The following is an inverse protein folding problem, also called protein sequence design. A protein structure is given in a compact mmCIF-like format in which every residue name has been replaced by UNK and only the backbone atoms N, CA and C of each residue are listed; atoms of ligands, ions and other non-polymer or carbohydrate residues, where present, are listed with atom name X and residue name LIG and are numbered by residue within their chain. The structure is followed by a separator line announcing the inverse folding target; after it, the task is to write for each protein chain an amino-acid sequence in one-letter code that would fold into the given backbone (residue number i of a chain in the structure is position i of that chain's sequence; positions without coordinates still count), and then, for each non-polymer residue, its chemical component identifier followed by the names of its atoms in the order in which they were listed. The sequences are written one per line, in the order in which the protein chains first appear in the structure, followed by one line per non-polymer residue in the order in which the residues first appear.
data_IF_576341720746
#
_entry.id   IF_576341720746
#
_cell.length_a   1.000
_cell.length_b   1.000
_cell.length_c   1.000
_cell.angle_alpha   90.00
_cell.angle_beta   90.00
_cell.angle_gamma   90.00
#
_symmetry.space_group_name_H-M   'P 1'
#
loop_
_entity.id
_entity.type
_entity.pdbx_description
1 polymer ?
#
# COMPACT_ATOMS: atom_id res chain seq x y z
N UNK A 1 -9.17 4.41 -2.02
CA UNK A 1 -9.45 3.89 -0.70
C UNK A 1 -8.57 3.21 -0.51
N UNK A 2 -7.79 3.06 0.91
CA UNK A 2 -6.54 2.26 1.13
C UNK A 2 -7.22 0.80 1.68
N UNK A 3 -6.32 0.01 1.68
CA UNK A 3 -6.82 -1.19 2.16
C UNK A 3 -7.43 -1.92 3.11
N UNK A 4 -7.74 -0.23 3.82
CA UNK A 4 -8.13 -0.70 5.75
C UNK A 4 -9.62 0.38 5.86
N UNK A 5 -9.84 1.11 4.70
CA UNK A 5 -11.23 2.02 4.08
C UNK A 5 -12.19 1.79 3.29
N UNK A 6 -13.01 1.89 3.63
CA UNK A 6 -14.51 1.72 2.74
C UNK A 6 -15.31 3.24 2.67
N UNK A 7 -15.29 3.87 1.04
CA UNK A 7 -16.21 4.47 0.78
C UNK A 7 -17.24 4.21 0.67
N UNK A 8 -18.20 4.97 1.25
CA UNK A 8 -19.45 5.14 1.15
C UNK A 8 -19.93 6.13 0.48
N UNK A 9 -21.03 6.11 -0.54
CA UNK A 9 -21.93 7.08 -1.11
C UNK A 9 -23.31 6.86 -1.44
N UNK A 10 -23.73 7.83 -1.27
CA UNK A 10 -25.23 7.96 -1.54
C UNK A 10 -25.83 9.17 -2.27
N UNK A 11 -27.27 9.09 -2.76
CA UNK A 11 -27.63 10.06 -3.10
C UNK A 11 -28.01 11.40 -2.42
N UNK A 12 -27.78 12.90 -2.70
CA UNK A 12 -27.90 13.92 -2.01
C UNK A 12 -29.93 13.50 -1.40
N UNK A 13 -29.98 13.94 -0.45
CA UNK A 13 -31.34 14.13 0.13
C UNK A 13 -31.64 15.45 0.07
N UNK A 14 -32.78 16.14 -0.70
CA UNK A 14 -33.40 17.15 -0.30
C UNK A 14 -33.50 17.87 1.47
N UNK A 15 -32.90 19.12 1.46
CA UNK A 15 -32.88 19.93 2.61
C UNK A 15 -32.27 19.03 3.89
N UNK A 16 -31.23 18.05 3.36
CA UNK A 16 -30.17 17.42 4.25
C UNK A 16 -28.74 18.50 4.53
N UNK A 17 -28.91 18.91 5.51
CA UNK A 17 -27.25 19.37 5.73
C UNK A 17 -26.58 18.83 6.44
N UNK A 18 -26.81 17.27 6.63
CA UNK A 18 -25.82 16.33 7.11
C UNK A 18 -26.35 15.00 7.19
N UNK A 19 -25.22 13.66 6.99
CA UNK A 19 -25.72 13.01 7.72
C UNK A 19 -25.06 12.28 8.51
N UNK A 20 -26.13 11.30 9.18
CA UNK A 20 -25.39 10.31 10.54
C UNK A 20 -25.25 9.11 9.66
N UNK A 21 -23.93 8.49 10.18
CA UNK A 21 -23.40 7.05 9.29
C UNK A 21 -23.10 5.82 10.44
N UNK A 22 -23.78 4.74 10.18
CA UNK A 22 -23.80 3.68 10.95
C UNK A 22 -23.06 2.80 10.22
N UNK A 23 -22.60 1.94 11.41
CA UNK A 23 -21.93 0.65 10.91
C UNK A 23 -22.50 -0.52 11.95
N UNK A 24 -22.05 -1.85 11.49
CA UNK A 24 -22.46 -3.02 12.15
C UNK A 24 -21.15 -3.91 11.57
N UNK A 25 -20.71 -4.66 12.52
CA UNK A 25 -19.98 -6.08 12.10
C UNK A 25 -20.46 -7.55 11.29
N UNK A 26 -21.73 -7.07 11.71
CA UNK A 26 -22.44 -8.71 11.63
C UNK A 26 -24.11 -8.47 10.80
N UNK A 27 -24.08 -8.73 9.63
CA UNK A 27 -25.66 -8.41 8.75
C UNK A 27 -26.35 -8.12 9.32
N UNK A 28 -26.89 -8.88 10.42
CA UNK A 28 -27.95 -8.73 11.84
C UNK A 28 -27.41 -7.82 13.00
N UNK A 29 -26.82 -7.14 13.03
CA UNK A 29 -26.22 -7.27 14.26
C UNK A 29 -26.48 -5.44 14.76
N UNK A 30 -25.75 -5.37 15.93
CA UNK A 30 -26.55 -3.75 16.52
C UNK A 30 -25.56 -2.55 15.12
N UNK A 31 -26.12 -1.85 15.02
CA UNK A 31 -25.50 -0.76 14.60
C UNK A 31 -25.56 0.69 15.02
N UNK A 32 -23.75 1.24 15.48
CA UNK A 32 -23.41 2.06 16.18
C UNK A 32 -23.46 3.32 15.07
N UNK A 33 -23.20 4.36 15.59
CA UNK A 33 -22.76 5.98 14.88
C UNK A 33 -21.41 5.64 14.77
N UNK A 34 -20.96 5.95 13.30
CA UNK A 34 -19.09 6.25 13.52
C UNK A 34 -18.76 7.47 13.27
N UNK A 35 -19.83 8.18 12.66
CA UNK A 35 -19.46 9.50 12.46
C UNK A 35 -20.38 10.25 11.74
N UNK A 36 -20.37 11.64 10.91
CA UNK A 36 -20.94 12.33 10.12
C UNK A 36 -20.52 13.12 9.13
N UNK A 37 -21.32 13.39 8.43
CA UNK A 37 -20.82 14.33 7.39
C UNK A 37 -21.11 15.31 6.46
N UNK A 38 -21.61 16.74 5.86
CA UNK A 38 -22.00 17.05 5.17
C UNK A 38 -21.68 16.75 3.59
N UNK A 39 -20.98 15.83 3.69
CA UNK A 39 -21.25 15.44 1.91
C UNK A 39 -21.96 14.05 1.57
N UNK A 40 -22.32 13.95 0.31
CA UNK A 40 -23.04 12.51 -0.25
C UNK A 40 -21.98 11.32 -0.23
N UNK A 41 -20.85 10.81 0.75
CA UNK A 41 -20.07 10.39 1.16
C UNK A 41 -19.04 9.97 2.46
N UNK A 42 -18.97 9.45 2.72
CA UNK A 42 -18.27 9.17 4.11
C UNK A 42 -16.83 7.81 3.50
N UNK A 43 -16.12 7.95 4.41
CA UNK A 43 -14.77 7.39 4.29
C UNK A 43 -14.35 6.78 5.71
N UNK A 44 -14.80 5.34 5.87
CA UNK A 44 -14.66 4.56 6.76
C UNK A 44 -12.94 4.24 7.01
N UNK A 45 -12.16 4.50 8.20
CA UNK A 45 -11.12 4.03 8.12
C UNK A 45 -10.68 3.53 9.32
N UNK A 46 -9.23 2.79 9.03
CA UNK A 46 -8.89 1.90 9.93
C UNK A 46 -9.60 0.72 10.38
N UNK A 47 -9.90 -0.20 9.57
CA UNK A 47 -10.85 -1.06 9.92
C UNK A 47 -9.75 -2.38 9.27
N UNK A 48 -10.46 -4.05 9.97
CA UNK A 48 -9.24 -4.49 10.09
C UNK A 48 -9.62 -5.30 8.37
N UNK A 49 -8.28 -5.58 8.26
CA UNK A 49 -8.37 -6.26 6.61
C UNK A 49 -9.13 -7.67 6.47
N UNK A 50 -9.34 -8.35 5.76
CA UNK A 50 -10.78 -8.88 5.47
C UNK A 50 -12.14 -8.95 5.96
N UNK A 51 -12.69 -7.98 6.64
CA UNK A 51 -13.48 -7.95 7.49
C UNK A 51 -15.30 -7.34 6.59
N UNK A 52 -16.17 -7.89 6.76
CA UNK A 52 -17.23 -7.26 6.03
C UNK A 52 -18.17 -6.66 7.37
N UNK A 53 -17.91 -5.42 6.60
CA UNK A 53 -18.50 -4.22 7.28
C UNK A 53 -20.13 -3.72 6.81
N UNK A 54 -21.06 -3.51 7.53
CA UNK A 54 -22.13 -3.65 7.22
C UNK A 54 -22.74 -1.71 7.18
N UNK A 55 -23.33 -1.24 7.02
CA UNK A 55 -23.45 0.59 7.01
C UNK A 55 -25.05 0.93 6.71
N UNK A 56 -25.20 1.75 7.54
CA UNK A 56 -26.72 2.96 7.04
C UNK A 56 -26.48 3.93 7.36
N UNK A 57 -27.26 5.08 6.99
CA UNK A 57 -27.24 6.16 6.84
C UNK A 57 -28.44 6.94 7.07
N UNK A 58 -28.46 8.04 7.96
CA UNK A 58 -29.40 8.86 8.10
C UNK A 58 -29.19 10.49 7.46
N UNK A 59 -30.21 10.83 6.73
CA UNK A 59 -30.12 12.41 6.64
C UNK A 59 -30.68 13.04 7.87
N UNK A 60 -30.19 14.22 7.87
CA UNK A 60 -30.22 15.68 8.86
C UNK A 60 -30.49 16.66 8.52
N UNK A 61 -31.81 17.12 8.51
CA UNK A 61 -32.28 18.45 8.30
C UNK A 61 -31.12 19.74 9.13
N UNK A 62 -31.88 20.94 8.39
CA UNK A 62 -30.96 22.19 9.10
C UNK A 62 -31.54 22.38 10.87
N UNK A 63 -33.25 21.77 11.29
CA UNK A 63 -33.50 21.82 12.64
C UNK A 63 -33.39 20.45 12.94
N UNK A 64 -32.12 19.86 12.90
CA UNK A 64 -31.69 18.83 13.40
C UNK A 64 -32.32 17.38 13.27
N UNK A 65 -33.88 17.18 12.58
CA UNK A 65 -34.49 16.19 12.30
C UNK A 65 -33.75 15.30 11.80
N UNK A 66 -33.72 13.86 12.27
CA UNK A 66 -33.48 12.77 11.49
C UNK A 66 -34.49 11.96 10.47
N UNK A 67 -33.97 11.62 9.48
CA UNK A 67 -34.52 10.44 8.67
C UNK A 67 -34.87 9.16 9.24
N UNK A 68 -35.56 8.44 8.74
CA UNK A 68 -35.14 7.24 8.83
C UNK A 68 -34.14 6.33 7.92
N UNK A 69 -33.65 5.40 8.35
CA UNK A 69 -32.41 4.50 8.18
C UNK A 69 -32.40 4.48 6.35
N UNK A 70 -31.81 4.24 5.87
CA UNK A 70 -31.19 3.96 4.17
C UNK A 70 -31.58 2.15 4.60
N UNK A 71 -31.42 2.04 2.82
CA UNK A 71 -31.16 0.47 2.85
C UNK A 71 -29.90 0.07 3.47
N UNK A 72 -29.24 -1.05 3.92
CA UNK A 72 -28.53 -1.72 4.20
C UNK A 72 -27.12 -1.68 3.09
N UNK A 73 -26.22 -1.02 3.17
CA UNK A 73 -25.33 -1.82 2.54
C UNK A 73 -24.42 -2.39 2.80
N UNK A 74 -23.25 -2.80 2.16
CA UNK A 74 -21.75 -3.57 2.86
C UNK A 74 -20.75 -3.69 1.91
N UNK A 75 -19.72 -3.60 2.71
CA UNK A 75 -18.51 -3.89 1.51
C UNK A 75 -17.54 -4.97 2.23
N UNK A 76 -16.50 -5.71 2.07
CA UNK A 76 -15.26 -6.53 2.93
C UNK A 76 -13.89 -5.67 2.27
N UNK A 77 -13.29 -5.07 3.48
CA UNK A 77 -12.02 -4.76 3.61
C UNK A 77 -11.15 -5.84 2.79
N UNK A 78 -10.00 -5.47 2.19
CA UNK A 78 -9.50 -6.31 1.41
C UNK A 78 -8.20 -7.07 2.22
N UNK A 79 -8.16 -8.25 2.33
CA UNK A 79 -7.65 -9.37 2.68
C UNK A 79 -6.02 -9.12 2.55
N UNK A 80 -5.39 -9.10 4.14
CA UNK A 80 -3.52 -8.97 4.13
C UNK A 80 -2.91 -10.21 3.91
N UNK A 81 -3.20 -11.24 2.87
CA UNK A 81 -3.13 -12.73 2.79
C UNK A 81 -2.12 -12.90 1.62
N UNK A 82 -1.72 -11.41 1.12
CA UNK A 82 -0.76 -12.19 -0.35
C UNK A 82 0.71 -12.12 0.04
N UNK A 83 1.33 -13.24 0.75
CA UNK A 83 2.54 -13.28 1.29
C UNK A 83 3.05 -13.28 -0.60
N UNK A 84 4.33 -11.85 -0.40
CA UNK A 84 5.06 -12.04 -1.20
C UNK A 84 6.05 -12.74 -1.85
N UNK A 85 6.20 -12.96 -3.05
CA UNK A 85 7.67 -13.51 -3.59
C UNK A 85 8.74 -12.92 -3.53
N UNK A 86 9.36 -13.22 -3.27
CA UNK A 86 11.06 -12.36 -3.43
C UNK A 86 11.33 -12.34 -4.60
N UNK A 87 11.75 -11.09 -4.95
CA UNK A 87 12.11 -10.68 -6.21
C UNK A 87 13.48 -11.92 -7.29
N UNK A 88 13.47 -12.42 -8.06
CA UNK A 88 13.91 -12.98 -8.66
C UNK A 88 14.57 -12.59 -9.57
N UNK A 89 15.76 -13.30 -10.23
CA UNK A 89 16.60 -12.87 -11.24
C UNK A 89 17.76 -11.27 -11.04
N UNK A 90 17.78 -11.30 -9.63
CA UNK A 90 18.25 -9.86 -9.52
C UNK A 90 18.87 -9.80 -10.03
N UNK A 91 20.04 -9.19 -11.32
CA UNK A 91 21.44 -8.86 -11.97
C UNK A 91 22.18 -7.07 -11.44
N UNK A 92 23.13 -7.21 -11.80
CA UNK A 92 23.78 -5.72 -11.48
C UNK A 92 24.85 -5.79 -12.11
N UNK A 93 25.15 -4.93 -13.47
CA UNK A 93 26.16 -4.46 -14.16
C UNK A 93 26.61 -2.92 -14.08
N UNK A 94 28.42 -2.71 -14.07
CA UNK A 94 28.34 -1.52 -14.27
C UNK A 94 27.74 -0.92 -15.16
N UNK A 95 27.65 0.62 -15.10
CA UNK A 95 26.91 1.61 -16.18
C UNK A 95 27.86 3.01 -15.91
N UNK A 96 29.19 2.45 -15.49
CA UNK A 96 29.99 3.84 -15.54
C UNK A 96 31.11 3.98 -14.35
N UNK A 97 31.93 4.55 -14.05
CA UNK A 97 33.32 4.56 -12.77
C UNK A 97 32.10 4.73 -11.75
N UNK A 98 31.18 5.10 -11.49
CA UNK A 98 30.18 5.69 -10.63
C UNK A 98 28.93 5.06 -10.39
N UNK A 99 28.28 4.68 -11.25
CA UNK A 99 27.04 3.68 -11.62
C UNK A 99 27.45 2.48 -11.38
N UNK A 100 25.76 2.17 -10.77
CA UNK A 100 25.99 0.04 -10.99
C UNK A 100 24.21 0.44 -11.18
N UNK A 101 23.97 -0.26 -12.71
CA UNK A 101 22.66 -0.21 -12.87
C UNK A 101 21.89 -1.53 -12.43
N UNK A 102 20.86 -2.25 -11.62
CA UNK A 102 20.08 -3.57 -11.41
C UNK A 102 18.81 -3.49 -12.06
N UNK A 103 18.62 -4.86 -12.71
CA UNK A 103 17.44 -5.36 -12.81
C UNK A 103 16.82 -6.67 -12.21
N UNK A 104 15.84 -6.54 -12.52
CA UNK A 104 15.00 -8.02 -11.35
C UNK A 104 13.56 -8.47 -12.42
N UNK A 105 13.09 -9.41 -12.15
CA UNK A 105 11.55 -10.04 -12.61
C UNK A 105 10.50 -9.06 -11.46
N UNK A 106 9.75 -8.87 -12.37
CA UNK A 106 8.27 -8.14 -11.77
C UNK A 106 7.74 -9.34 -10.68
N UNK A 107 7.52 -8.67 -9.78
CA UNK A 107 6.65 -9.40 -8.87
C UNK A 107 5.10 -9.44 -8.46
N UNK A 108 4.14 -10.00 -8.36
CA UNK A 108 3.02 -10.54 -8.53
C UNK A 108 2.43 -9.59 -7.45
N UNK A 109 1.93 -8.33 -7.06
CA UNK A 109 1.03 -7.65 -6.38
C UNK A 109 2.21 -6.53 -5.91
N UNK A 110 3.24 -6.71 -5.97
CA UNK A 110 4.49 -5.55 -5.50
C UNK A 110 4.12 -4.14 -6.40
N UNK A 111 3.70 -3.31 -5.45
CA UNK A 111 3.63 -1.82 -5.43
C UNK A 111 5.24 -1.47 -5.79
N UNK A 112 6.21 -1.62 -5.35
CA UNK A 112 7.31 -1.02 -4.95
C UNK A 112 8.27 -1.98 -4.59
N UNK A 113 9.75 -1.69 -4.64
CA UNK A 113 10.42 -2.22 -4.44
C UNK A 113 11.79 -1.65 -3.86
N UNK A 114 12.32 -2.19 -2.56
CA UNK A 114 13.36 -1.39 -1.64
C UNK A 114 14.66 -2.11 -2.35
N UNK A 115 15.27 -1.40 -1.82
CA UNK A 115 17.08 -1.41 -2.66
C UNK A 115 17.84 -1.36 -1.58
N UNK A 116 18.71 -2.64 -1.37
CA UNK A 116 19.38 -2.82 -0.40
C UNK A 116 20.89 -2.99 -0.92
N UNK A 117 22.07 -2.39 -0.14
CA UNK A 117 23.33 -2.54 -1.09
C UNK A 117 24.23 -2.66 0.51
N UNK A 118 24.98 -3.62 0.09
CA UNK A 118 27.02 -3.89 1.00
C UNK A 118 27.70 -3.23 0.10
N UNK A 119 29.21 -3.34 1.10
CA UNK A 119 30.54 -3.07 0.38
C UNK A 119 31.13 -4.50 0.50
N UNK A 120 30.17 -5.51 1.20
CA UNK A 120 31.36 -7.13 1.13
C UNK A 120 29.92 -7.83 0.85
N UNK A 121 30.58 -8.93 0.25
CA UNK A 121 29.64 -10.27 -0.17
C UNK A 121 29.02 -10.88 0.94
N UNK A 122 29.59 -10.81 2.31
CA UNK A 122 28.47 -11.30 3.54
C UNK A 122 28.60 -10.08 4.54
N UNK A 123 28.28 -8.68 4.07
CA UNK A 123 27.86 -7.49 5.48
C UNK A 123 26.58 -7.35 5.60
N UNK A 124 26.33 -6.47 6.45
CA UNK A 124 24.83 -6.13 6.55
C UNK A 124 24.26 -5.42 5.13
N UNK A 125 23.24 -5.54 4.72
CA UNK A 125 22.59 -4.48 3.60
C UNK A 125 21.92 -3.48 4.06
N UNK A 126 22.32 -2.58 3.44
CA UNK A 126 21.93 -0.96 4.21
C UNK A 126 20.45 -0.71 3.10
N UNK A 127 19.28 -0.33 3.34
CA UNK A 127 18.20 0.19 2.70
C UNK A 127 19.28 1.43 1.88
N UNK A 128 19.08 1.89 0.78
CA UNK A 128 19.50 2.79 0.07
C UNK A 128 18.69 3.93 -0.74
N UNK A 129 17.74 3.11 -1.15
CA UNK A 129 16.29 3.57 -1.77
C UNK A 129 15.45 2.74 -2.07
N UNK A 130 14.11 3.39 -3.07
CA UNK A 130 13.30 2.49 -3.79
C UNK A 130 12.52 2.64 -5.21
N UNK A 131 12.19 2.08 -5.24
CA UNK A 131 11.72 2.01 -6.92
C UNK A 131 10.20 1.51 -7.07
N UNK A 132 9.18 1.93 -7.99
CA UNK A 132 8.25 1.21 -8.48
C UNK A 132 8.36 0.35 -9.90
N UNK A 133 9.87 0.54 -10.17
CA UNK A 133 9.55 0.23 -11.40
C UNK A 133 10.79 -1.29 -11.62
N UNK A 134 11.15 -2.09 -12.65
CA UNK A 134 11.94 -3.27 -12.08
C UNK A 134 13.26 -2.98 -12.30
N UNK A 135 14.06 -2.07 -12.23
CA UNK A 135 15.15 -1.14 -12.68
C UNK A 135 15.18 -0.14 -11.85
N UNK A 136 16.81 -0.05 -11.32
CA UNK A 136 17.29 0.90 -10.91
C UNK A 136 18.84 1.16 -11.13
N UNK A 137 18.92 2.52 -10.75
CA UNK A 137 20.68 3.01 -10.87
C UNK A 137 20.89 3.52 -9.57
N UNK A 138 21.90 2.71 -9.33
CA UNK A 138 22.94 3.64 -7.98
C UNK A 138 23.57 4.32 -8.54
N UNK A 139 23.88 5.46 -8.20
CA UNK A 139 24.91 6.29 -8.48
C UNK A 139 25.63 7.23 -7.74
N UNK A 140 26.56 8.06 -7.92
CA UNK A 140 27.70 8.11 -6.71
C UNK A 140 28.26 7.28 -6.09
N UNK A 141 28.79 6.31 -6.62
CA UNK A 141 29.27 5.19 -5.92
C UNK A 141 31.09 5.44 -6.46
N UNK A 142 32.09 4.85 -5.56
CA UNK A 142 33.83 4.83 -5.92
C UNK A 142 33.73 4.45 -7.26
N UNK A 143 34.78 4.95 -8.13
CA UNK A 143 35.39 3.91 -9.07
C UNK A 143 36.56 2.70 -8.57
N UNK A 144 35.90 2.15 -9.21
CA UNK A 144 37.12 0.46 -9.28
C UNK A 144 36.47 -0.49 -8.04
N UNK A 145 35.46 -0.14 -7.22
CA UNK A 145 34.79 -1.09 -6.41
C UNK A 145 33.73 -1.54 -6.67
N UNK A 146 33.85 -3.14 -5.87
CA UNK A 146 32.30 -4.07 -5.48
C UNK A 146 31.49 -3.77 -4.86
N UNK A 147 30.10 -3.22 -5.44
CA UNK A 147 29.11 -3.40 -4.62
C UNK A 147 28.08 -4.29 -5.26
N UNK A 148 27.62 -4.80 -3.88
CA UNK A 148 26.52 -5.98 -3.73
C UNK A 148 25.05 -5.66 -3.13
N UNK A 149 23.76 -6.45 -4.17
CA UNK A 149 22.73 -5.74 -4.10
C UNK A 149 21.60 -6.64 -3.58
N UNK A 150 20.67 -6.45 -3.14
CA UNK A 150 19.39 -7.26 -2.57
C UNK A 150 18.40 -6.08 -2.67
N UNK A 151 17.23 -6.90 -3.13
CA UNK A 151 16.03 -6.21 -3.15
C UNK A 151 14.62 -6.96 -2.53
N UNK A 152 14.35 -6.03 -2.46
CA UNK A 152 12.67 -6.43 -1.45
C UNK A 152 11.38 -6.11 -2.28
N UNK A 153 10.93 -6.98 -2.42
CA UNK A 153 9.13 -6.43 -3.46
C UNK A 153 8.46 -5.93 -2.05
N UNK A 154 7.17 -4.80 -1.97
CA UNK A 154 6.66 -4.57 -1.05
C UNK A 154 5.05 -4.38 -1.79
N UNK A 155 4.22 -4.55 -1.03
CA UNK A 155 2.61 -3.99 -1.69
C UNK A 155 1.97 -2.93 -1.51
N UNK A 156 0.84 -3.15 -1.13
CA UNK A 156 -0.49 -1.42 -1.50
C UNK A 156 -0.30 -1.73 0.28
N UNK A 157 0.13 -2.59 1.27
CA UNK A 157 0.00 -2.79 2.65
C UNK A 157 1.33 -2.57 3.33
N UNK A 158 2.16 -2.28 2.51
CA UNK A 158 4.01 -2.03 3.04
C UNK A 158 3.98 -3.47 3.91
N UNK A 159 3.65 -4.82 2.86
CA UNK A 159 4.06 -5.47 3.52
C UNK A 159 5.80 -5.75 3.05
N UNK A 160 6.59 -6.97 3.44
CA UNK A 160 8.28 -6.65 2.15
C UNK A 160 8.22 -8.15 2.36
N UNK A 161 8.80 -8.38 1.04
CA UNK A 161 8.58 -9.95 0.81
C UNK A 161 10.23 -10.25 1.13
N UNK A 162 10.50 -11.63 1.56
CA UNK A 162 11.98 -12.09 1.41
C UNK A 162 13.19 -11.62 0.63
N UNK A 163 14.35 -11.02 0.96
CA UNK A 163 15.35 -10.62 -0.15
C UNK A 163 15.39 -11.61 -1.25
N UNK A 164 15.57 -10.66 -2.64
CA UNK A 164 15.94 -11.57 -3.70
C UNK A 164 17.03 -12.75 -3.65
N UNK A 165 17.73 -13.27 -4.71
CA UNK A 165 19.13 -13.24 -4.82
C UNK A 165 20.01 -12.53 -4.96
N UNK A 166 21.20 -12.46 -3.88
CA UNK A 166 22.61 -11.31 -4.34
C UNK A 166 22.91 -11.30 -5.75
N UNK A 167 22.57 -10.41 -6.01
CA UNK A 167 23.50 -9.44 -7.39
C UNK A 167 24.69 -9.01 -7.02
N UNK A 168 25.72 -8.65 -7.61
CA UNK A 168 27.18 -7.57 -7.62
C UNK A 168 27.56 -7.25 -8.49
N UNK A 169 27.97 -6.59 -9.03
CA UNK A 169 29.12 -5.62 -9.82
C UNK A 169 29.81 -4.22 -9.29
N UNK A 170 31.26 -4.03 -10.16
CA UNK A 170 32.19 -3.36 -9.69
C UNK A 170 32.17 -2.31 -10.93
N UNK A 171 32.09 -1.54 -10.65
CA UNK A 171 32.24 0.16 -11.36
C UNK A 171 33.70 0.02 -12.23
N UNK A 172 33.55 0.61 -12.77
CA UNK A 172 34.70 0.77 -13.86
C UNK A 172 35.83 1.18 -13.36
N UNK A 173 37.11 1.90 -13.86
CA UNK A 173 38.15 2.43 -14.04
C UNK A 173 37.68 3.95 -14.56
N UNK A 174 38.51 5.00 -13.87
CA UNK A 174 38.39 6.16 -14.64
C UNK A 174 38.85 6.18 -15.56
#
# INVERSE_FOLDING_TARGET
TGPDSIRLTWDEVDDAMAYWVYRSESSSGEYILIGGTDQDYYIDRNLEKGETYYYKVKAVSKSGEESGFSNKAHATTDKDDNALDAPKNLEAEADGPDSIILTWDKVKNARKYYIYRSETSSGTYKYIDWTDDTEYIDDGLKSNKTYYYKVKAVDRYNNESSYSNKAYARTDKD
#
